data_IF_233609458148
#
_entry.id   IF_233609458148
#
_cell.length_a   1.000
_cell.length_b   1.000
_cell.length_c   1.000
_cell.angle_alpha   90.00
_cell.angle_beta   90.00
_cell.angle_gamma   90.00
#
_symmetry.space_group_name_H-M   'P 1'
#
loop_
_entity.id
_entity.type
_entity.pdbx_description
1 polymer ?
#
# COMPACT_ATOMS: atom_id res chain seq x y z
N UNK A 1 2.01 9.88 -12.65
CA UNK A 1 2.06 10.64 -10.88
C UNK A 1 3.35 9.95 -10.18
N UNK A 2 3.24 8.45 -10.39
CA UNK A 2 4.76 8.55 -9.37
C UNK A 2 5.59 8.66 -9.94
N UNK A 3 6.31 8.79 -11.25
CA UNK A 3 7.35 9.00 -12.09
C UNK A 3 7.31 10.44 -11.77
N UNK A 4 6.81 11.15 -11.69
CA UNK A 4 6.56 12.70 -11.55
C UNK A 4 7.56 13.26 -10.14
N UNK A 5 6.85 12.61 -9.19
CA UNK A 5 6.63 12.88 -8.07
C UNK A 5 8.18 12.10 -7.62
N UNK A 6 8.53 11.20 -7.75
CA UNK A 6 10.14 10.44 -7.73
C UNK A 6 10.85 11.28 -8.73
N UNK A 7 10.65 11.72 -9.83
CA UNK A 7 11.47 13.17 -10.28
C UNK A 7 11.85 13.99 -9.57
N UNK A 8 10.92 15.05 -9.15
CA UNK A 8 11.16 15.93 -7.78
C UNK A 8 11.47 15.42 -6.82
N UNK A 9 11.68 14.17 -5.79
CA UNK A 9 12.62 13.87 -5.07
C UNK A 9 13.94 13.52 -5.27
N UNK A 10 13.82 12.84 -6.25
CA UNK A 10 15.14 12.58 -7.01
C UNK A 10 16.32 14.03 -6.91
N UNK A 11 15.75 14.91 -7.50
CA UNK A 11 16.35 16.53 -7.99
C UNK A 11 16.53 17.06 -6.53
N UNK A 12 15.58 16.97 -5.85
CA UNK A 12 16.06 18.00 -4.67
C UNK A 12 17.50 17.03 -4.34
N UNK A 13 17.75 15.52 -3.96
CA UNK A 13 19.11 14.72 -3.89
C UNK A 13 19.92 14.77 -5.13
N UNK A 14 19.76 16.08 -5.76
CA UNK A 14 21.01 16.63 -6.93
C UNK A 14 20.90 16.11 -8.10
N UNK A 15 20.35 14.66 -8.04
CA UNK A 15 19.73 13.52 -9.45
C UNK A 15 19.00 14.68 -10.78
N UNK A 16 20.12 14.35 -12.05
CA UNK A 16 19.72 14.66 -13.26
C UNK A 16 18.71 13.50 -13.34
N UNK A 17 17.18 13.75 -13.62
CA UNK A 17 16.18 12.94 -14.10
C UNK A 17 15.38 13.39 -15.34
N UNK A 18 15.81 12.13 -16.23
CA UNK A 18 15.22 12.03 -17.55
C UNK A 18 13.70 11.14 -17.58
N UNK A 19 12.57 11.23 -18.33
CA UNK A 19 11.87 10.64 -18.47
C UNK A 19 10.93 10.54 -19.62
N UNK A 20 10.50 8.76 -20.00
CA UNK A 20 10.34 9.00 -21.23
C UNK A 20 8.98 9.84 -21.73
N UNK A 21 8.01 10.09 -20.74
CA UNK A 21 7.15 10.83 -21.45
C UNK A 21 6.69 11.63 -19.49
N UNK A 22 6.45 12.56 -19.25
CA UNK A 22 5.67 13.30 -18.49
C UNK A 22 4.17 13.49 -18.50
N UNK A 23 3.36 13.52 -19.84
CA UNK A 23 1.78 13.86 -19.84
C UNK A 23 0.73 12.27 -20.01
N UNK A 24 0.02 11.37 -19.91
CA UNK A 24 -0.15 10.89 -20.02
C UNK A 24 -1.33 11.32 -22.14
N UNK A 25 -0.60 10.98 -22.91
CA UNK A 25 -1.20 11.43 -24.41
C UNK A 25 -0.95 9.98 -25.16
N UNK A 26 -1.27 10.16 -26.14
CA UNK A 26 -1.26 9.01 -26.81
C UNK A 26 -0.03 8.96 -27.79
N UNK A 27 0.48 10.57 -28.50
CA UNK A 27 1.37 11.65 -29.14
C UNK A 27 2.78 11.40 -27.98
N UNK A 28 2.75 11.32 -26.80
CA UNK A 28 3.73 10.84 -25.98
C UNK A 28 3.87 9.20 -25.67
N UNK A 29 3.46 8.67 -26.19
CA UNK A 29 3.71 6.93 -26.51
C UNK A 29 5.27 6.47 -27.33
N UNK A 30 5.84 6.36 -26.31
CA UNK A 30 7.41 5.64 -27.14
C UNK A 30 7.10 3.71 -27.27
N UNK A 31 7.88 3.72 -28.27
CA UNK A 31 7.90 2.12 -28.82
C UNK A 31 8.90 1.98 -27.41
N UNK A 32 8.38 0.16 -26.67
CA UNK A 32 9.62 0.03 -25.60
C UNK A 32 11.38 0.34 -25.57
N UNK A 33 11.36 -0.48 -26.76
CA UNK A 33 12.80 -0.91 -27.23
C UNK A 33 13.44 0.86 -27.38
N UNK A 34 12.69 1.67 -27.66
CA UNK A 34 12.93 2.96 -27.75
C UNK A 34 13.89 3.63 -26.88
N UNK A 35 12.99 3.41 -25.70
CA UNK A 35 12.51 4.17 -24.28
C UNK A 35 14.39 3.25 -23.79
N UNK A 36 14.30 2.04 -23.54
CA UNK A 36 15.47 1.42 -23.12
C UNK A 36 16.93 1.89 -24.28
N UNK A 37 16.85 2.53 -25.63
CA UNK A 37 17.84 2.98 -26.28
C UNK A 37 18.47 4.06 -25.55
N UNK A 38 16.97 5.25 -25.57
CA UNK A 38 17.45 6.42 -25.40
C UNK A 38 17.80 6.46 -24.30
N UNK A 39 17.92 6.10 -22.97
CA UNK A 39 18.29 5.62 -21.60
C UNK A 39 19.35 5.32 -21.98
N UNK A 40 20.14 4.60 -22.79
CA UNK A 40 21.30 3.70 -23.27
C UNK A 40 22.28 5.36 -23.66
N UNK A 41 21.73 5.79 -24.77
CA UNK A 41 22.24 6.72 -24.91
C UNK A 41 22.81 8.02 -24.59
N UNK A 42 21.71 8.46 -23.29
CA UNK A 42 21.87 9.50 -22.33
C UNK A 42 22.75 9.09 -21.61
N UNK A 43 23.47 7.70 -21.45
CA UNK A 43 24.45 6.75 -20.25
C UNK A 43 23.67 7.53 -18.89
N UNK A 44 22.86 6.82 -18.89
CA UNK A 44 22.10 7.02 -17.26
C UNK A 44 22.47 6.06 -16.73
N UNK A 45 23.19 6.39 -15.50
CA UNK A 45 23.38 5.94 -14.06
C UNK A 45 22.34 4.41 -13.68
N UNK A 46 21.41 4.75 -13.64
CA UNK A 46 19.90 3.76 -13.49
C UNK A 46 19.09 4.39 -14.21
N UNK A 47 18.35 3.37 -14.44
CA UNK A 47 16.84 3.20 -15.16
C UNK A 47 15.34 2.18 -14.37
N UNK A 48 14.43 2.87 -14.22
CA UNK A 48 13.24 2.56 -13.87
C UNK A 48 12.16 2.70 -14.72
N UNK A 49 11.55 1.51 -15.11
CA UNK A 49 10.40 1.24 -15.77
C UNK A 49 9.38 0.72 -14.20
N UNK A 50 8.38 2.23 -14.21
CA UNK A 50 7.49 1.91 -13.10
C UNK A 50 6.32 1.30 -13.72
N UNK A 51 5.60 0.45 -12.70
CA UNK A 51 4.38 -0.15 -13.08
C UNK A 51 3.64 -0.64 -11.98
N UNK A 52 2.67 -1.58 -12.04
CA UNK A 52 1.71 -1.68 -10.74
C UNK A 52 0.96 -3.14 -11.59
N UNK A 53 1.31 -4.47 -11.30
CA UNK A 53 1.00 -5.09 -11.67
C UNK A 53 -0.25 -5.77 -11.66
N UNK A 54 -0.95 -7.46 -12.41
CA UNK A 54 -2.71 -7.78 -11.80
C UNK A 54 -1.85 -8.96 -12.09
N UNK A 55 -2.77 -9.55 -11.47
CA UNK A 55 -3.00 -10.84 -11.53
C UNK A 55 -4.17 -10.88 -12.43
N UNK A 56 -5.43 -10.32 -12.98
CA UNK A 56 -6.26 -10.44 -14.07
C UNK A 56 -7.65 -11.18 -13.29
N UNK A 57 -7.50 -12.86 -12.36
CA UNK A 57 -8.64 -12.74 -11.97
C UNK A 57 -8.35 -13.73 -10.76
N UNK A 58 -7.32 -13.82 -9.85
CA UNK A 58 -7.04 -14.46 -8.25
C UNK A 58 -7.69 -12.86 -7.71
N UNK A 59 -7.38 -11.65 -8.04
CA UNK A 59 -7.45 -10.98 -7.18
C UNK A 59 -7.20 -10.72 -5.68
N UNK A 60 -6.46 -11.73 -5.24
CA UNK A 60 -5.81 -11.52 -4.24
C UNK A 60 -4.55 -11.34 -3.76
N UNK A 61 -3.86 -11.23 -4.79
CA UNK A 61 -1.92 -10.92 -4.52
C UNK A 61 -2.23 -9.70 -4.36
N UNK A 62 -0.76 -8.90 -3.52
CA UNK A 62 -0.47 -8.02 -3.47
C UNK A 62 1.27 -7.94 -2.95
N UNK A 63 1.97 -7.67 -3.46
CA UNK A 63 3.26 -7.48 -3.19
C UNK A 63 4.33 -6.86 -4.13
N UNK A 64 5.25 -6.14 -3.97
CA UNK A 64 6.38 -5.50 -4.86
C UNK A 64 6.94 -6.99 -5.53
N UNK A 65 6.97 -7.05 -6.41
CA UNK A 65 8.10 -7.53 -7.85
C UNK A 65 9.10 -6.51 -8.24
N UNK A 66 10.46 -7.14 -9.07
CA UNK A 66 11.30 -6.74 -9.48
C UNK A 66 11.58 -7.69 -10.66
N UNK A 67 11.55 -6.88 -11.67
CA UNK A 67 11.75 -8.09 -12.76
C UNK A 67 13.23 -7.22 -13.81
N UNK A 68 14.51 -8.29 -13.78
CA UNK A 68 15.87 -7.52 -14.17
C UNK A 68 16.07 -8.41 -15.74
N UNK A 69 16.82 -8.04 -16.78
CA UNK A 69 17.17 -8.38 -17.62
C UNK A 69 18.13 -9.84 -17.66
N UNK A 70 17.37 -10.94 -18.39
CA UNK A 70 18.10 -12.42 -18.32
C UNK A 70 17.48 -13.29 -17.12
N UNK A 71 18.11 -14.12 -17.02
CA UNK A 71 17.89 -15.41 -15.89
C UNK A 71 18.31 -14.71 -14.56
N UNK A 72 17.43 -15.33 -13.70
CA UNK A 72 17.40 -15.02 -12.08
C UNK A 72 18.80 -15.13 -11.30
N UNK A 73 19.40 -16.48 -11.96
CA UNK A 73 20.35 -17.01 -11.30
C UNK A 73 21.95 -16.63 -12.15
N UNK A 74 20.94 -16.06 -13.42
CA UNK A 74 22.17 -15.49 -14.46
C UNK A 74 22.03 -14.70 -15.49
N UNK A 75 21.93 -13.16 -14.27
CA UNK A 75 21.64 -11.79 -14.90
C UNK A 75 22.38 -11.57 -16.04
N UNK A 76 21.74 -10.61 -17.20
CA UNK A 76 22.12 -10.01 -18.34
C UNK A 76 23.81 -9.04 -17.46
N UNK A 77 23.34 -8.26 -16.65
CA UNK A 77 23.74 -7.69 -15.93
C UNK A 77 23.43 -7.71 -14.32
N UNK A 78 24.72 -8.70 -13.74
CA UNK A 78 24.62 -8.84 -12.21
C UNK A 78 24.29 -7.21 -11.59
N UNK A 79 24.52 -5.96 -11.53
CA UNK A 79 24.14 -4.75 -11.03
C UNK A 79 22.47 -4.81 -11.11
N UNK A 80 22.14 -5.17 -12.15
CA UNK A 80 20.67 -5.23 -11.97
C UNK A 80 19.62 -5.75 -11.44
N UNK A 81 20.02 -6.95 -10.80
CA UNK A 81 20.00 -7.75 -9.47
C UNK A 81 19.82 -7.07 -7.81
N UNK A 82 21.39 -6.71 -8.50
CA UNK A 82 21.51 -5.76 -7.19
C UNK A 82 20.70 -4.55 -6.74
N UNK A 83 21.00 -3.48 -7.58
CA UNK A 83 19.98 -2.72 -7.70
C UNK A 83 18.18 -2.65 -7.40
N UNK A 84 18.13 -3.79 -8.27
CA UNK A 84 16.71 -4.64 -7.99
C UNK A 84 16.16 -4.80 -6.59
N UNK A 85 17.08 -5.51 -5.73
CA UNK A 85 16.95 -5.82 -4.43
C UNK A 85 16.68 -5.02 -3.37
N UNK A 86 17.75 -3.92 -3.59
CA UNK A 86 17.66 -2.65 -3.11
C UNK A 86 16.50 -1.65 -2.59
N UNK A 87 15.89 -1.96 -3.86
CA UNK A 87 14.33 -1.43 -4.00
C UNK A 87 13.31 -1.87 -3.79
N UNK A 88 13.18 -3.69 -3.85
CA UNK A 88 12.60 -4.01 -3.29
C UNK A 88 12.28 -4.23 -1.72
N UNK A 89 13.61 -3.96 -0.77
CA UNK A 89 13.84 -3.95 0.11
C UNK A 89 13.01 -3.03 1.11
N UNK A 90 13.03 -1.55 0.03
CA UNK A 90 12.12 -0.68 1.01
C UNK A 90 11.29 -0.35 0.27
N UNK A 91 10.32 -1.14 -0.94
CA UNK A 91 9.12 -0.81 -1.33
C UNK A 91 8.54 -1.56 0.24
N UNK A 92 8.81 -3.10 0.09
CA UNK A 92 8.10 -3.81 1.54
C UNK A 92 8.17 -3.32 2.79
N UNK A 93 8.84 -2.30 3.11
CA UNK A 93 8.56 -1.53 4.49
C UNK A 93 7.39 -0.94 4.53
N UNK A 94 6.60 -0.41 3.31
CA UNK A 94 5.60 0.09 3.30
C UNK A 94 4.51 -0.60 4.23
N UNK A 95 4.06 0.04 5.21
CA UNK A 95 2.84 -0.17 6.14
C UNK A 95 1.65 0.15 6.19
N UNK A 96 1.64 1.06 4.99
CA UNK A 96 0.45 1.57 4.63
C UNK A 96 -0.65 0.47 4.03
N UNK A 97 -0.02 -0.50 3.73
CA UNK A 97 -0.53 -1.31 2.51
C UNK A 97 -0.47 -2.53 3.50
N UNK A 98 -1.01 -3.40 2.78
CA UNK A 98 -0.93 -4.98 3.74
C UNK A 98 0.03 -5.76 2.56
N UNK A 99 0.96 -6.37 2.91
CA UNK A 99 1.47 -7.45 1.87
C UNK A 99 1.07 -8.65 2.14
N UNK A 100 0.45 -9.09 0.64
CA UNK A 100 0.18 -10.78 1.09
C UNK A 100 1.29 -11.67 1.04
N UNK A 101 2.06 -11.57 0.51
CA UNK A 101 3.86 -11.63 0.40
C UNK A 101 4.80 -11.05 0.60
N UNK A 102 5.93 -11.42 1.44
CA UNK A 102 6.61 -10.51 1.94
C UNK A 102 8.28 -11.22 1.62
N UNK A 103 8.24 -11.83 1.39
CA UNK A 103 9.41 -12.87 1.04
C UNK A 103 9.92 -12.16 -0.87
N UNK A 104 11.39 -12.30 -0.43
CA UNK A 104 12.09 -11.08 -1.80
C UNK A 104 11.34 -11.79 -3.37
N UNK A 105 10.89 -11.59 -4.08
CA UNK A 105 10.44 -11.20 -5.63
C UNK A 105 11.01 -11.15 -6.84
N UNK A 106 12.76 -11.10 -6.66
CA UNK A 106 13.33 -10.38 -8.03
C UNK A 106 13.79 -11.58 -8.68
N UNK A 107 13.35 -11.64 -10.10
CA UNK A 107 13.54 -12.55 -10.74
C UNK A 107 13.78 -11.80 -12.16
N UNK A 108 14.43 -12.91 -12.80
CA UNK A 108 15.17 -12.63 -14.22
C UNK A 108 13.80 -12.67 -15.37
N UNK A 109 14.16 -11.61 -15.88
CA UNK A 109 12.70 -11.42 -17.20
C UNK A 109 12.70 -12.70 -17.93
N UNK A 110 13.25 -13.50 -17.84
CA UNK A 110 13.40 -14.80 -18.88
C UNK A 110 12.93 -16.38 -18.12
N UNK A 111 13.45 -16.14 -16.48
CA UNK A 111 12.76 -17.07 -16.36
C UNK A 111 10.99 -16.80 -15.98
N UNK A 112 10.44 -15.30 -16.19
CA UNK A 112 9.68 -14.88 -15.59
C UNK A 112 8.13 -15.36 -16.86
N UNK A 113 8.80 -15.10 -18.00
CA UNK A 113 8.55 -15.48 -19.43
C UNK A 113 9.03 -16.45 -19.67
N UNK A 114 8.90 -17.40 -19.81
CA UNK A 114 9.76 -19.00 -20.26
C UNK A 114 9.56 -18.87 -21.70
N UNK A 115 8.03 -18.86 -22.05
CA UNK A 115 7.65 -19.17 -23.55
C UNK A 115 7.89 -17.93 -24.45
N UNK A 116 8.98 -16.88 -24.24
CA UNK A 116 8.66 -15.51 -25.19
C UNK A 116 10.22 -15.98 -25.58
N UNK A 117 11.26 -17.69 -25.67
CA UNK A 117 11.89 -17.69 -26.41
C UNK A 117 13.20 -16.51 -25.33
N UNK A 118 13.61 -16.02 -24.20
CA UNK A 118 14.63 -15.51 -23.91
C UNK A 118 14.53 -14.08 -24.90
N UNK A 119 12.97 -13.74 -25.22
CA UNK A 119 12.55 -11.98 -25.73
C UNK A 119 12.75 -11.22 -24.51
N UNK A 120 12.36 -11.82 -23.48
CA UNK A 120 12.04 -10.97 -21.67
C UNK A 120 11.23 -9.30 -22.11
N UNK A 121 11.37 -8.28 -21.66
CA UNK A 121 10.73 -7.31 -21.44
C UNK A 121 11.22 -6.21 -22.78
N UNK A 122 10.50 -5.93 -23.23
CA UNK A 122 10.68 -4.80 -24.69
C UNK A 122 11.46 -3.89 -24.01
N UNK A 123 11.25 -3.26 -22.73
CA UNK A 123 11.53 -2.18 -21.98
C UNK A 123 13.73 -2.34 -22.04
N UNK A 124 13.63 -3.11 -21.51
CA UNK A 124 14.87 -3.76 -21.09
C UNK A 124 15.61 -4.59 -22.05
N UNK A 125 14.88 -4.29 -23.23
CA UNK A 125 16.05 -5.53 -24.45
C UNK A 125 16.72 -5.14 -25.04
N UNK A 126 17.01 -3.60 -25.10
CA UNK A 126 18.01 -2.61 -25.76
C UNK A 126 18.99 -1.73 -24.75
N UNK A 127 18.53 -1.91 -23.05
CA UNK A 127 19.21 -1.12 -22.26
C UNK A 127 20.45 -1.77 -21.96
N UNK A 128 21.27 -0.78 -21.96
CA UNK A 128 22.52 -1.23 -22.27
C UNK A 128 23.34 -0.70 -20.68
N UNK A 129 22.44 0.08 -20.26
CA UNK A 129 23.04 1.01 -18.66
C UNK A 129 22.46 -0.12 -17.56
N UNK A 130 22.70 0.18 -16.03
CA UNK A 130 21.62 -0.74 -15.34
C UNK A 130 20.21 -0.51 -15.36
N UNK A 131 19.59 -1.38 -15.15
CA UNK A 131 18.33 -1.21 -15.13
C UNK A 131 17.13 -2.38 -15.03
N UNK A 132 16.44 -2.02 -14.29
CA UNK A 132 15.07 -2.69 -14.35
C UNK A 132 13.65 -2.41 -13.81
N UNK A 133 12.85 -3.30 -14.39
CA UNK A 133 10.71 -3.15 -14.21
C UNK A 133 10.88 -3.81 -12.81
N UNK A 134 9.98 -2.19 -12.33
CA UNK A 134 9.36 -2.69 -11.04
C UNK A 134 7.57 -2.50 -10.81
N UNK A 135 7.30 -3.60 -10.41
CA UNK A 135 5.64 -4.01 -10.37
C UNK A 135 5.77 -3.55 -8.69
N UNK A 136 5.54 -2.22 -8.50
CA UNK A 136 5.25 -2.02 -6.90
C UNK A 136 4.26 -2.57 -6.09
N UNK A 137 3.10 -3.11 -6.75
CA UNK A 137 1.90 -3.67 -6.40
C UNK A 137 1.20 -4.06 -7.24
N UNK A 138 -0.36 -4.23 -6.65
CA UNK A 138 -1.28 -5.09 -7.48
C UNK A 138 -2.66 -4.46 -7.57
N UNK A 139 -2.62 -3.76 -9.04
CA UNK A 139 -3.72 -2.41 -9.08
C UNK A 139 -5.21 -2.98 -9.11
N UNK A 140 -5.00 -4.45 -9.14
CA UNK A 140 -6.40 -4.84 -9.24
C UNK A 140 -6.54 -5.94 -8.14
N UNK A 141 -5.98 -5.55 -6.91
CA UNK A 141 -6.05 -6.58 -5.41
C UNK A 141 -7.11 -5.00 -4.82
N UNK A 142 -7.77 -5.09 -4.21
CA UNK A 142 -9.08 -4.05 -4.09
C UNK A 142 -8.78 -2.97 -3.09
N UNK A 143 -8.35 -3.47 -1.99
CA UNK A 143 -7.81 -2.15 -1.30
C UNK A 143 -6.54 -1.15 -1.78
N UNK A 144 -5.57 -2.32 -2.47
CA UNK A 144 -4.52 -1.18 -3.46
C UNK A 144 -5.35 -0.30 -4.77
N UNK A 145 -6.11 -0.90 -5.00
CA UNK A 145 -7.08 0.30 -6.02
C UNK A 145 -6.89 1.84 -5.29
N UNK A 146 -7.57 1.31 -4.26
CA UNK A 146 -8.62 2.43 -3.82
C UNK A 146 -7.02 3.30 -2.82
N UNK A 147 -5.58 2.86 -2.58
CA UNK A 147 -4.79 3.15 -2.23
C UNK A 147 -3.99 4.20 -3.07
N UNK A 148 -4.24 2.92 -4.61
CA UNK A 148 -3.58 4.24 -5.93
C UNK A 148 -4.03 5.10 -6.24
N UNK A 149 -5.40 5.06 -6.05
CA UNK A 149 -6.27 6.67 -5.95
C UNK A 149 -5.74 7.91 -5.09
N UNK A 150 -5.02 7.33 -3.56
CA UNK A 150 -5.06 8.58 -3.04
C UNK A 150 -3.19 9.09 -3.86
N UNK A 151 -2.47 10.59 -3.39
CA UNK A 151 -1.47 10.92 -3.73
C UNK A 151 -0.81 10.43 -2.90
N UNK A 152 -0.77 11.17 -1.70
CA UNK A 152 0.07 10.60 -0.48
C UNK A 152 0.48 9.42 -0.46
N UNK A 153 -0.34 7.90 -1.30
CA UNK A 153 0.05 7.27 -1.16
C UNK A 153 1.21 6.87 -2.20
N UNK A 154 0.97 7.27 -3.33
CA UNK A 154 1.86 7.45 -4.41
C UNK A 154 3.22 8.30 -4.43
N UNK A 155 2.89 9.13 -3.32
CA UNK A 155 4.35 9.92 -2.73
C UNK A 155 5.20 8.95 -1.89
N UNK A 156 4.26 8.45 -1.21
CA UNK A 156 5.39 7.07 -0.37
C UNK A 156 6.25 5.84 -0.82
N UNK A 157 5.66 5.87 -2.39
CA UNK A 157 6.35 4.53 -3.14
C UNK A 157 7.55 5.56 -3.91
N UNK A 158 7.17 6.70 -4.27
CA UNK A 158 8.53 7.64 -4.53
C UNK A 158 9.33 7.67 -3.90
N UNK A 159 8.69 7.77 -2.32
CA UNK A 159 9.90 8.22 -1.91
C UNK A 159 11.03 6.95 -1.13
N UNK A 160 10.26 5.62 -1.42
CA UNK A 160 10.83 4.34 -0.71
C UNK A 160 12.00 4.05 -2.39
N UNK A 161 11.53 4.52 -3.69
CA UNK A 161 12.33 4.37 -5.00
C UNK A 161 13.55 5.62 -4.84
N UNK A 162 12.82 6.71 -4.05
CA UNK A 162 14.45 7.52 -3.68
C UNK A 162 15.36 6.79 -3.20
N UNK A 163 14.89 6.29 -1.70
CA UNK A 163 15.59 5.55 -0.62
C UNK A 163 16.53 4.48 -1.22
N UNK A 164 16.39 4.10 -2.43
CA UNK A 164 16.52 2.67 -2.86
C UNK A 164 17.91 3.20 -3.60
N UNK A 165 17.56 4.65 -4.39
CA UNK A 165 18.88 5.26 -5.37
C UNK A 165 19.37 5.54 -4.42
N UNK A 166 19.06 6.47 -3.30
CA UNK A 166 19.91 7.13 -2.26
C UNK A 166 21.58 5.87 -1.60
N UNK A 167 20.51 4.19 -1.27
CA UNK A 167 20.81 3.40 -0.93
C UNK A 167 21.98 2.67 -1.63
N UNK A 168 21.47 2.64 -2.98
CA UNK A 168 22.42 2.20 -3.86
C UNK A 168 23.62 2.71 -4.07
N UNK A 169 23.45 4.40 -4.70
CA UNK A 169 24.56 5.35 -4.87
C UNK A 169 25.98 5.81 -3.37
N UNK A 170 25.01 5.36 -2.39
CA UNK A 170 26.04 5.32 -1.12
C UNK A 170 25.96 6.90 -0.68
N UNK A 171 24.95 7.62 -0.76
CA UNK A 171 24.35 9.12 -0.52
C UNK A 171 24.10 9.47 0.99
N UNK A 172 24.19 10.66 1.40
CA UNK A 172 23.47 10.74 2.46
C UNK A 172 21.51 10.48 2.26
N UNK A 173 21.16 10.20 3.60
CA UNK A 173 19.72 9.95 3.48
C UNK A 173 19.42 11.15 4.02
N UNK A 174 18.15 11.62 3.81
CA UNK A 174 16.80 12.52 4.57
C UNK A 174 17.13 13.27 5.70
N UNK A 175 17.31 14.28 5.82
CA UNK A 175 17.56 14.68 7.41
C UNK A 175 16.39 15.07 8.25
N UNK A 176 15.27 14.79 7.50
CA UNK A 176 13.85 14.40 7.73
C UNK A 176 12.95 13.26 8.03
N UNK A 177 12.20 12.67 8.80
CA UNK A 177 11.39 11.66 8.86
C UNK A 177 9.69 12.47 8.00
N UNK A 178 9.18 11.14 8.20
CA UNK A 178 7.79 11.17 7.73
C UNK A 178 6.83 10.33 9.11
N UNK A 179 5.32 10.90 9.01
CA UNK A 179 3.91 9.60 9.34
C UNK A 179 3.45 9.73 8.71
N UNK A 180 2.89 8.22 8.35
CA UNK A 180 2.19 7.66 7.24
C UNK A 180 1.08 6.51 7.77
N UNK A 181 0.21 6.31 7.87
CA UNK A 181 -1.28 5.13 8.49
C UNK A 181 -2.28 5.09 7.69
N UNK A 182 -2.67 4.06 8.24
CA UNK A 182 -4.33 4.02 7.67
C UNK A 182 -5.47 3.91 8.72
N UNK A 183 -6.22 5.03 8.70
CA UNK A 183 -7.12 5.03 9.77
C UNK A 183 -8.65 4.06 9.35
N UNK A 184 -8.93 3.21 10.02
CA UNK A 184 -10.08 1.99 9.99
C UNK A 184 -11.39 2.01 10.83
N UNK A 185 -12.55 1.36 10.98
CA UNK A 185 -13.23 1.14 11.92
C UNK A 185 -12.42 -0.27 12.38
N UNK A 186 -12.30 -0.40 13.76
CA UNK A 186 -12.01 -1.88 14.25
C UNK A 186 -12.81 -3.21 13.64
N UNK A 187 -13.71 -2.84 13.62
CA UNK A 187 -14.91 -4.12 13.80
C UNK A 187 -15.49 -4.78 12.26
N UNK A 188 -15.76 -3.40 11.67
CA UNK A 188 -16.54 -3.19 10.17
C UNK A 188 -15.66 -3.86 9.42
N UNK A 189 -15.70 -5.14 8.41
CA UNK A 189 -15.10 -5.68 7.49
C UNK A 189 -15.98 -5.50 5.72
N UNK A 190 -15.03 -5.48 4.86
CA UNK A 190 -15.42 -5.06 3.65
C UNK A 190 -16.19 -6.51 3.19
N UNK A 191 -16.70 -6.50 2.14
CA UNK A 191 -17.68 -7.46 1.88
C UNK A 191 -17.31 -8.48 0.96
N UNK A 192 -15.88 -7.95 -0.19
CA UNK A 192 -15.55 -8.65 -0.72
C UNK A 192 -15.03 -9.84 -0.60
N UNK A 193 -15.03 -10.73 -0.94
CA UNK A 193 -15.00 -12.10 0.11
C UNK A 193 -13.14 -12.81 -0.27
N UNK A 194 -12.57 -11.77 -1.30
CA UNK A 194 -11.25 -12.28 -1.55
C UNK A 194 -10.33 -11.58 -1.02
N UNK A 195 -11.02 -10.40 -0.16
CA UNK A 195 -9.97 -9.47 0.27
C UNK A 195 -10.09 -9.92 2.08
N UNK A 196 -8.99 -11.08 2.59
CA UNK A 196 -9.26 -12.04 3.67
C UNK A 196 -8.16 -11.64 4.83
N UNK A 197 -6.98 -10.73 4.54
CA UNK A 197 -6.02 -10.33 5.25
C UNK A 197 -6.11 -9.15 5.74
N UNK A 198 -4.79 -9.42 7.59
CA UNK A 198 -4.87 -8.01 7.86
C UNK A 198 -6.15 -6.98 8.06
N UNK A 199 -5.42 -6.06 8.35
CA UNK A 199 -6.17 -4.95 8.57
C UNK A 199 -6.85 -4.76 6.81
N UNK A 200 -6.33 -4.91 5.49
CA UNK A 200 -6.87 -4.58 4.76
C UNK A 200 -8.56 -5.27 4.55
N UNK A 201 -8.73 -6.29 5.44
CA UNK A 201 -10.37 -6.73 5.54
C UNK A 201 -11.32 -5.85 6.77
N UNK A 202 -10.82 -4.88 7.35
CA UNK A 202 -11.41 -3.79 8.12
C UNK A 202 -11.84 -2.88 7.06
N UNK A 203 -12.88 -1.79 7.35
CA UNK A 203 -13.61 -0.78 6.76
C UNK A 203 -12.35 0.41 6.63
N UNK A 204 -11.79 1.14 5.80
CA UNK A 204 -11.55 2.38 5.80
C UNK A 204 -12.33 3.59 6.37
N UNK A 205 -12.08 4.77 7.06
CA UNK A 205 -12.56 5.59 7.40
C UNK A 205 -12.64 6.91 6.43
N UNK A 206 -13.24 7.09 5.84
CA UNK A 206 -13.17 8.62 5.25
C UNK A 206 -13.51 9.40 5.62
N UNK A 207 -13.17 11.07 5.77
CA UNK A 207 -13.35 12.05 6.60
C UNK A 207 -12.67 11.94 8.16
N UNK A 208 -11.87 10.83 8.53
CA UNK A 208 -11.54 10.99 9.43
C UNK A 208 -10.29 12.00 10.02
N UNK A 209 -10.41 12.66 10.62
CA UNK A 209 -9.04 13.86 11.40
C UNK A 209 -8.18 13.31 11.96
N UNK A 210 -6.99 13.07 11.67
CA UNK A 210 -5.60 13.46 12.36
C UNK A 210 -5.05 14.90 12.56
N UNK A 211 -5.00 14.64 13.31
CA UNK A 211 -4.21 16.25 13.76
C UNK A 211 -2.85 16.22 14.62
N UNK A 212 -1.82 16.67 14.28
CA UNK A 212 -0.61 15.96 14.39
C UNK A 212 -0.19 17.50 15.34
N UNK A 213 0.93 17.02 16.47
CA UNK A 213 0.97 17.74 17.84
C UNK A 213 2.14 17.91 18.16
N UNK A 214 2.85 18.75 18.55
CA UNK A 214 2.02 20.41 19.07
C UNK A 214 2.29 20.90 18.02
N UNK A 215 2.63 21.21 16.61
CA UNK A 215 2.61 21.70 15.54
C UNK A 215 0.92 21.96 14.91
N UNK A 216 -0.21 21.47 15.62
CA UNK A 216 -1.70 21.65 15.51
C UNK A 216 -1.93 21.38 13.54
N UNK A 217 -1.24 20.58 12.91
CA UNK A 217 -1.46 20.30 11.27
C UNK A 217 -2.36 19.40 11.61
N UNK A 218 -3.19 19.65 10.58
CA UNK A 218 -4.84 18.33 10.50
C UNK A 218 -4.89 17.63 9.22
N UNK A 219 -4.98 16.60 9.15
CA UNK A 219 -5.12 15.75 7.63
C UNK A 219 -6.36 15.33 7.93
N UNK A 220 -7.23 15.38 6.71
CA UNK A 220 -8.40 14.58 6.87
C UNK A 220 -8.41 13.57 5.84
N UNK A 221 -8.63 12.01 6.10
CA UNK A 221 -8.31 11.01 5.00
C UNK A 221 -9.77 11.46 4.28
N UNK A 222 -9.44 11.54 3.43
CA UNK A 222 -10.04 11.74 1.49
C UNK A 222 -11.42 10.63 1.23
N UNK A 223 -12.33 10.74 0.80
CA UNK A 223 -13.53 9.92 0.09
C UNK A 223 -13.32 8.74 -0.76
N UNK A 224 -12.24 8.46 -1.10
CA UNK A 224 -11.49 7.06 -1.87
C UNK A 224 -11.26 5.82 -1.37
N UNK A 225 -12.31 5.38 -0.29
CA UNK A 225 -12.22 4.51 0.30
C UNK A 225 -10.80 3.60 0.76
N UNK A 226 -9.51 4.54 1.19
CA UNK A 226 -8.34 4.23 1.66
C UNK A 226 -7.94 4.65 2.99
N UNK A 227 -8.39 5.51 4.05
CA UNK A 227 -8.19 5.80 5.02
C UNK A 227 -6.70 6.21 5.35
N UNK A 228 -6.06 6.73 3.84
CA UNK A 228 -4.64 7.13 4.53
C UNK A 228 -4.63 8.28 4.86
N UNK A 229 -3.55 8.59 5.80
CA UNK A 229 -2.91 9.92 6.15
C UNK A 229 -1.54 10.34 5.69
N UNK A 230 -0.77 10.94 5.73
CA UNK A 230 0.55 11.38 5.83
C UNK A 230 1.03 12.73 6.34
N UNK A 231 1.76 12.91 7.08
CA UNK A 231 2.71 13.68 7.41
C UNK A 231 4.08 13.79 6.98
N UNK A 232 4.56 14.94 6.04
CA UNK A 232 6.24 14.99 5.25
C UNK A 232 6.92 15.71 6.04
N UNK A 233 7.92 15.70 5.66
CA UNK A 233 9.36 16.23 6.58
C UNK A 233 9.18 16.69 7.48
N UNK A 234 9.19 15.83 8.93
CA UNK A 234 9.13 16.42 9.91
C UNK A 234 10.37 16.82 10.89
N UNK A 235 10.86 17.29 11.50
CA UNK A 235 12.08 17.27 12.23
C UNK A 235 12.22 15.74 13.12
N UNK A 236 13.38 15.30 12.98
CA UNK A 236 13.40 13.82 14.28
C UNK A 236 12.52 14.37 15.88
N UNK A 237 12.02 13.55 16.07
CA UNK A 237 11.17 13.91 17.64
C UNK A 237 9.82 13.43 18.26
N UNK A 238 9.28 13.33 19.46
CA UNK A 238 8.12 13.27 19.57
C UNK A 238 7.32 14.22 19.11
N UNK A 239 5.97 13.42 18.51
CA UNK A 239 4.89 13.79 18.25
C UNK A 239 3.34 12.79 19.40
N UNK A 240 2.39 14.08 19.21
CA UNK A 240 0.87 12.85 18.88
C UNK A 240 -0.01 13.31 17.95
N UNK A 241 -0.20 11.78 17.68
CA UNK A 241 -1.71 11.90 16.47
C UNK A 241 -2.91 11.90 17.56
N UNK A 242 -3.62 13.14 17.06
CA UNK A 242 -5.08 13.10 17.53
C UNK A 242 -5.83 12.83 17.16
N UNK A 243 -6.81 11.68 16.88
CA UNK A 243 -7.33 10.91 15.74
C UNK A 243 -9.05 11.16 16.64
N UNK A 244 -10.16 11.79 14.92
CA UNK A 244 -11.68 11.64 15.71
C UNK A 244 -12.29 11.37 14.33
N UNK A 245 -13.08 10.72 14.11
CA UNK A 245 -14.09 10.17 13.15
C UNK A 245 -15.48 10.24 13.91
N UNK A 246 -16.16 10.16 12.73
CA UNK A 246 -17.43 10.76 12.82
C UNK A 246 -18.14 8.69 13.79
N UNK A 247 -19.25 9.11 14.79
CA UNK A 247 -19.65 8.21 15.11
C UNK A 247 -18.39 6.79 15.93
N UNK A 248 -17.19 7.49 16.18
CA UNK A 248 -16.26 7.06 17.09
C UNK A 248 -15.55 7.33 18.09
N UNK A 249 -15.10 6.89 18.76
CA UNK A 249 -14.28 7.37 19.79
C UNK A 249 -12.94 8.05 19.75
N UNK A 250 -12.80 9.23 20.11
CA UNK A 250 -11.43 9.97 19.70
C UNK A 250 -10.17 9.05 20.04
N UNK A 251 -9.11 8.92 19.84
CA UNK A 251 -7.79 8.29 20.38
C UNK A 251 -6.57 9.37 20.29
N UNK A 252 -5.81 8.87 20.65
CA UNK A 252 -4.58 9.90 21.25
C UNK A 252 -3.61 8.52 21.38
N UNK A 253 -2.31 8.86 20.08
CA UNK A 253 -1.35 8.18 19.87
C UNK A 253 0.17 8.96 20.09
N UNK A 254 1.13 8.46 20.73
CA UNK A 254 2.33 9.03 20.94
C UNK A 254 3.61 8.44 18.91
N UNK A 255 4.15 9.12 19.18
CA UNK A 255 4.74 8.43 17.76
C UNK A 255 5.88 9.21 17.64
N UNK A 256 7.09 8.32 17.13
CA UNK A 256 8.60 9.28 17.22
C UNK A 256 9.05 8.86 15.81
N UNK A 257 9.22 10.21 15.57
CA UNK A 257 9.93 11.06 14.34
C UNK A 257 11.45 9.99 14.25
N UNK A 258 11.57 9.55 13.18
CA UNK A 258 13.24 9.63 12.57
C UNK A 258 13.61 9.92 11.47
N UNK A 259 15.09 10.67 11.52
CA UNK A 259 15.62 10.70 10.00
C UNK A 259 15.56 9.81 9.02
N UNK A 260 15.37 9.73 7.77
CA UNK A 260 15.21 9.16 6.70
C UNK A 260 14.35 7.87 6.95
N UNK A 261 13.30 8.22 7.71
CA UNK A 261 11.98 7.00 7.63
C UNK A 261 10.69 7.35 7.75
N UNK A 262 9.72 6.75 7.99
CA UNK A 262 8.67 7.02 7.63
C UNK A 262 7.76 5.88 8.83
N UNK A 263 7.36 6.82 10.25
CA UNK A 263 7.29 5.91 11.10
C UNK A 263 5.59 5.71 11.09
N UNK A 264 5.14 4.47 10.80
CA UNK A 264 3.91 3.70 10.37
C UNK A 264 3.07 3.92 11.47
N UNK A 265 2.40 4.50 11.61
CA UNK A 265 0.75 4.42 12.55
C UNK A 265 -0.56 3.89 12.14
N UNK A 266 -0.84 3.38 11.90
CA UNK A 266 -2.24 2.64 11.47
C UNK A 266 -3.17 2.52 12.74
N UNK A 267 -4.64 2.87 12.60
CA UNK A 267 -5.12 2.93 13.77
C UNK A 267 -6.23 2.57 13.65
N UNK A 268 -6.74 1.52 14.90
CA UNK A 268 -8.49 1.22 14.30
C UNK A 268 -9.35 2.13 15.30
N UNK A 269 -10.43 2.13 14.94
CA UNK A 269 -11.17 3.51 15.48
C UNK A 269 -12.56 2.51 16.11
N UNK A 270 -12.36 2.81 17.50
CA UNK A 270 -13.68 2.24 17.87
C UNK A 270 -15.13 2.81 17.98
N UNK A 271 -16.33 2.43 17.55
CA UNK A 271 -17.29 2.73 17.22
C UNK A 271 -18.32 3.40 18.65
N UNK A 272 -18.64 4.86 18.47
CA UNK A 272 -19.44 5.13 20.04
C UNK A 272 -20.61 4.26 19.61
N UNK A 273 -21.31 3.62 20.81
CA UNK A 273 -22.51 2.94 20.68
C UNK A 273 -23.78 4.00 21.20
N UNK A 274 -24.08 4.81 20.84
CA UNK A 274 -25.35 5.63 20.85
C UNK A 274 -26.80 5.33 20.62
N UNK A 275 -26.63 4.08 20.59
CA UNK A 275 -27.68 3.22 20.40
C UNK A 275 -28.05 1.88 21.12
N UNK A 276 -29.38 1.23 21.72
CA UNK A 276 -29.27 -0.11 22.22
C UNK A 276 -29.14 -0.94 21.44
N UNK A 277 -27.95 -2.24 21.63
CA UNK A 277 -28.08 -3.21 20.49
C UNK A 277 -29.63 -3.90 20.57
N UNK A 278 -29.68 -3.98 18.95
CA UNK A 278 -30.91 -4.63 18.53
C UNK A 278 -30.65 -6.34 17.70
N UNK A 279 -31.36 -7.44 17.94
CA UNK A 279 -31.60 -8.49 17.65
C UNK A 279 -31.58 -7.85 15.85
N UNK A 280 -30.54 -8.42 14.93
CA UNK A 280 -30.91 -8.41 13.62
C UNK A 280 -31.40 -9.40 13.20
N UNK A 281 -31.17 -11.32 13.78
CA UNK A 281 -31.52 -12.38 13.20
C UNK A 281 -32.06 -13.08 14.33
N UNK A 282 -32.39 -14.06 14.00
CA UNK A 282 -32.51 -15.03 15.68
C UNK A 282 -33.08 -16.81 14.94
N UNK A 283 -32.45 -17.64 15.52
CA UNK A 283 -32.80 -19.01 15.26
C UNK A 283 -33.08 -19.85 15.95
N UNK A 284 -34.02 -20.76 16.20
CA UNK A 284 -35.27 -21.41 15.26
C UNK A 284 -36.29 -19.87 15.15
N UNK A 285 -36.18 -19.82 13.31
CA UNK A 285 -37.84 -18.90 12.91
C UNK A 285 -39.07 -20.09 13.29
N UNK A 286 -40.14 -19.35 13.90
CA UNK A 286 -41.18 -19.41 14.03
C UNK A 286 -41.96 -18.93 13.28
N UNK A 287 -42.58 -19.87 11.81
CA UNK A 287 -43.10 -19.51 10.77
C UNK A 287 -45.16 -19.30 11.23
N UNK A 288 -45.26 -20.04 12.47
CA UNK A 288 -46.51 -20.24 12.82
C UNK A 288 -46.50 -20.07 14.71
N UNK A 289 -47.71 -19.27 15.03
CA UNK A 289 -48.13 -19.67 16.65
C UNK A 289 -47.89 -20.65 17.32
N UNK A 290 -48.57 -21.85 16.62
CA UNK A 290 -48.48 -23.18 16.89
C UNK A 290 -47.47 -24.58 16.75
N UNK A 291 -45.95 -23.42 16.13
CA UNK A 291 -44.57 -24.27 16.07
C UNK A 291 -44.41 -24.70 17.39
N UNK A 292 -43.83 -25.71 17.28
CA UNK A 292 -43.01 -26.01 18.25
C UNK A 292 -41.62 -26.27 18.17
N UNK A 293 -40.60 -25.77 19.37
CA UNK A 293 -39.56 -25.80 19.28
C UNK A 293 -38.68 -27.03 20.03
N UNK A 294 -38.10 -27.91 20.05
CA UNK A 294 -37.34 -29.37 20.70
C UNK A 294 -36.86 -28.31 21.47
N UNK A 295 -37.26 -29.01 22.81
CA UNK A 295 -36.22 -27.74 24.37
C UNK A 295 -34.78 -27.92 24.21
N UNK A 296 -34.38 -28.82 23.29
CA UNK A 296 -32.70 -28.62 23.15
C UNK A 296 -32.14 -28.36 22.22
N UNK A 297 -33.22 -27.11 21.51
CA UNK A 297 -32.62 -26.85 19.60
C UNK A 297 -31.99 -25.65 20.59
N UNK A 298 -30.99 -24.79 20.27
CA UNK A 298 -29.86 -23.84 20.94
C UNK A 298 -31.14 -22.62 19.88
N UNK A 299 -31.07 -21.48 21.10
CA UNK A 299 -31.45 -20.11 20.69
C UNK A 299 -30.65 -19.63 20.01
N UNK A 300 -30.13 -18.70 19.03
CA UNK A 300 -29.09 -18.04 18.49
C UNK A 300 -29.73 -16.81 18.33
N UNK A 301 -29.27 -15.19 18.83
CA UNK A 301 -29.75 -14.53 18.43
C UNK A 301 -28.12 -13.58 18.20
N UNK A 302 -28.53 -13.24 17.13
CA UNK A 302 -27.35 -11.98 16.42
C UNK A 302 -28.00 -10.53 16.56
N UNK A 303 -27.09 -9.54 17.41
CA UNK A 303 -26.96 -8.25 17.17
C UNK A 303 -26.02 -7.95 16.65
N UNK A 304 -26.72 -5.87 16.21
CA UNK A 304 -25.88 -5.85 15.51
C UNK A 304 -24.64 -4.56 15.86
N UNK A 305 -24.40 -5.17 17.34
CA UNK A 305 -23.15 -4.88 18.24
C UNK A 305 -22.91 -6.24 19.09
N UNK A 306 -21.42 -6.30 18.92
CA UNK A 306 -20.66 -7.51 19.80
C UNK A 306 -21.24 -6.47 21.51
N UNK A 307 -22.09 -8.29 21.98
CA UNK A 307 -22.44 -8.21 23.00
C UNK A 307 -20.86 -8.80 24.16
N UNK A 308 -21.47 -8.02 25.42
CA UNK A 308 -20.90 -9.07 26.99
C UNK A 308 -21.36 -9.65 26.94
N UNK A 309 -20.70 -11.25 26.21
CA UNK A 309 -21.12 -12.72 26.92
C UNK A 309 -21.76 -12.96 28.20
N UNK A 310 -21.24 -12.21 29.24
CA UNK A 310 -21.56 -12.23 30.52
C UNK A 310 -22.81 -11.49 31.26
N UNK A 311 -23.06 -10.20 30.59
CA UNK A 311 -24.31 -9.56 30.34
C UNK A 311 -25.58 -10.67 29.97
N UNK A 312 -24.98 -10.77 28.78
CA UNK A 312 -26.04 -11.74 27.90
C UNK A 312 -26.77 -12.74 28.76
N UNK A 313 -25.68 -13.60 29.04
CA UNK A 313 -26.01 -14.42 30.17
C UNK A 313 -26.66 -14.49 31.39
N UNK A 314 -26.53 -13.11 31.34
CA UNK A 314 -27.13 -12.94 33.01
C UNK A 314 -28.39 -12.41 32.95
N UNK A 315 -28.76 -11.82 31.75
CA UNK A 315 -29.99 -11.67 31.11
C UNK A 315 -31.01 -12.45 31.23
N UNK A 316 -30.92 -13.27 30.06
CA UNK A 316 -31.65 -14.95 30.60
C UNK A 316 -31.10 -16.13 31.40
#
# INVERSE_FOLDING_TARGET
>A
HKGLMLRELLQEQGATVAMSRVLNRTEDDRGLETIGREASEWEADLFFSIHSNATGTSRRDNFPMMLFRGYTENPVKPEDKVAAKILFKHLIENQVTYWTQTEEYVVGDFDFYPDWNNAGLGVLRKLTVIGFLSEGSYHDYVPETYRLLNMDYKWMEAWHFTKAVMEYFDTEGFTTGNIAGVIYDSRMTRTESYVQHGRDKQVPLCGATVTLLPNNITYTTDNLYNGVYMFKNLAPGNYQLKIAAEDHYDRTIDVTVTANTISYTNVAMDRVRNTAPEVTSYSPVMENETDSINCTTPIVLNFNWDMDTESVQKAF
#
